data_IF_097319561026
#
_entry.id   IF_097319561026
#
_cell.length_a   1.000
_cell.length_b   1.000
_cell.length_c   1.000
_cell.angle_alpha   90.00
_cell.angle_beta   90.00
_cell.angle_gamma   90.00
#
_symmetry.space_group_name_H-M   'P 1'
#
loop_
_entity.id
_entity.type
_entity.pdbx_description
1 polymer ?
#
# COMPACT_ATOMS: atom_id res chain seq x y z
N UNK A 1 13.20 7.83 2.14
CA UNK A 1 12.05 7.66 1.25
C UNK A 1 12.09 7.54 0.23
N UNK A 2 12.86 8.39 -0.83
CA UNK A 2 14.04 8.31 -1.87
C UNK A 2 14.08 6.72 -2.45
N UNK A 3 15.34 6.65 -1.73
CA UNK A 3 16.22 5.46 -1.90
C UNK A 3 15.15 3.79 -1.41
N UNK A 4 14.45 4.05 -0.46
CA UNK A 4 13.52 3.19 -0.25
C UNK A 4 12.68 2.72 -1.51
N UNK A 5 12.23 3.76 -1.83
CA UNK A 5 11.29 3.66 -3.39
C UNK A 5 12.22 3.32 -4.05
N UNK A 6 13.47 3.92 -4.90
CA UNK A 6 14.12 3.32 -5.85
C UNK A 6 14.72 1.70 -5.30
N UNK A 7 15.08 1.27 -4.11
CA UNK A 7 15.34 -0.18 -3.70
C UNK A 7 14.09 -1.22 -4.18
N UNK A 8 12.10 -0.59 -3.80
CA UNK A 8 11.35 -1.36 -4.34
C UNK A 8 11.36 -1.11 -5.46
N UNK A 9 11.64 -0.46 -6.60
CA UNK A 9 11.63 -0.13 -8.22
C UNK A 9 12.77 -1.39 -8.38
N UNK A 10 13.76 -1.40 -8.11
CA UNK A 10 14.71 -1.86 -8.32
C UNK A 10 14.61 -3.49 -8.21
N UNK A 11 14.24 -4.14 -7.31
CA UNK A 11 13.71 -5.38 -6.68
C UNK A 11 12.36 -5.52 -7.86
N UNK A 12 11.86 -4.76 -8.34
CA UNK A 12 10.88 -5.66 -9.38
C UNK A 12 11.31 -5.70 -10.60
N UNK A 13 13.18 -5.79 -10.65
CA UNK A 13 13.21 -5.98 -12.07
C UNK A 13 13.57 -7.47 -12.26
N UNK A 14 12.72 -7.86 -13.29
CA UNK A 14 12.82 -9.64 -13.87
C UNK A 14 14.01 -9.79 -13.95
N UNK A 15 15.21 -9.27 -13.84
CA UNK A 15 16.74 -9.70 -14.25
C UNK A 15 17.79 -10.44 -13.24
N UNK A 16 17.16 -9.66 -11.86
CA UNK A 16 17.62 -9.86 -10.25
C UNK A 16 17.16 -11.33 -10.06
N UNK A 17 18.09 -12.15 -9.78
CA UNK A 17 17.86 -13.62 -9.01
C UNK A 17 17.91 -13.36 -7.45
N UNK A 18 17.38 -14.73 -6.97
CA UNK A 18 17.08 -14.79 -5.88
C UNK A 18 18.07 -13.92 -5.32
N UNK A 19 19.19 -14.17 -4.72
CA UNK A 19 20.53 -13.73 -4.02
C UNK A 19 20.46 -11.96 -3.98
N UNK A 20 20.03 -11.69 -5.09
CA UNK A 20 19.68 -10.30 -5.43
C UNK A 20 18.42 -9.71 -4.98
N UNK A 21 17.76 -10.24 -4.59
CA UNK A 21 16.74 -9.78 -4.01
C UNK A 21 16.55 -10.12 -2.83
N UNK A 22 17.12 -10.40 -2.49
CA UNK A 22 17.52 -10.97 -0.70
C UNK A 22 18.50 -9.65 -0.01
N UNK A 23 19.17 -9.17 -0.43
CA UNK A 23 20.31 -8.33 -0.78
C UNK A 23 19.49 -6.96 -0.45
N UNK A 24 18.30 -7.16 -1.73
CA UNK A 24 17.78 -5.69 -1.71
C UNK A 24 16.52 -5.52 -0.37
N UNK A 25 16.03 -6.85 0.23
CA UNK A 25 15.24 -6.79 1.15
C UNK A 25 15.63 -6.73 2.67
N UNK A 26 17.50 -7.05 2.67
CA UNK A 26 18.22 -6.27 3.54
C UNK A 26 18.31 -5.44 3.19
N UNK A 27 18.93 -4.23 2.82
CA UNK A 27 18.63 -2.92 2.30
C UNK A 27 17.74 -2.37 2.81
N UNK A 28 16.21 -2.68 2.35
CA UNK A 28 15.39 -1.97 3.06
C UNK A 28 14.84 -2.07 4.18
N UNK A 29 15.39 -3.21 4.77
CA UNK A 29 15.35 -3.47 6.14
C UNK A 29 16.38 -2.50 7.11
N UNK A 30 17.35 -2.22 6.54
CA UNK A 30 18.37 -1.32 7.30
C UNK A 30 17.65 -0.10 7.34
N UNK A 31 17.39 -0.04 6.40
CA UNK A 31 16.50 1.82 5.83
C UNK A 31 15.22 1.47 7.03
N UNK A 32 14.72 0.55 6.88
CA UNK A 32 13.41 0.36 8.11
C UNK A 32 13.69 0.60 9.53
N UNK A 33 15.13 0.22 9.87
CA UNK A 33 15.37 0.68 11.67
C UNK A 33 16.04 1.80 11.60
N UNK A 34 16.30 2.34 10.02
CA UNK A 34 16.60 3.81 10.67
C UNK A 34 15.47 4.48 10.52
N UNK A 35 14.77 4.46 9.92
CA UNK A 35 13.05 5.16 10.15
C UNK A 35 12.80 4.95 11.31
N UNK A 36 13.03 3.60 12.08
CA UNK A 36 12.32 3.31 13.75
C UNK A 36 13.54 4.06 14.64
N UNK A 37 14.81 4.24 14.40
CA UNK A 37 15.35 5.32 15.25
C UNK A 37 14.83 6.74 14.57
N UNK A 38 14.33 7.28 13.91
CA UNK A 38 14.08 8.42 13.59
C UNK A 38 12.72 8.53 14.38
N UNK A 39 11.52 7.90 14.29
CA UNK A 39 10.65 7.67 15.07
C UNK A 39 10.49 7.48 16.25
N UNK A 40 11.42 7.17 17.09
CA UNK A 40 11.88 7.40 18.39
C UNK A 40 13.21 8.21 18.86
N UNK A 41 13.29 9.42 18.18
CA UNK A 41 14.34 10.33 18.53
C UNK A 41 13.89 11.76 19.57
N UNK A 42 14.47 11.86 20.18
CA UNK A 42 14.14 12.73 21.34
C UNK A 42 14.78 14.25 20.90
N UNK A 43 14.38 15.02 21.52
CA UNK A 43 14.79 16.35 21.24
C UNK A 43 16.11 16.70 22.48
N UNK A 44 17.14 17.86 22.68
CA UNK A 44 18.23 17.90 23.41
C UNK A 44 17.47 18.22 25.10
N UNK A 45 16.13 18.03 25.27
CA UNK A 45 16.03 17.73 26.55
C UNK A 45 15.82 16.37 27.14
N UNK A 46 15.92 15.55 25.94
CA UNK A 46 15.47 13.88 26.01
C UNK A 46 14.33 13.58 25.84
N UNK A 47 13.01 14.12 25.29
CA UNK A 47 11.41 14.87 24.95
C UNK A 47 11.58 13.80 24.28
N UNK A 48 10.65 12.60 23.61
CA UNK A 48 10.30 12.36 22.45
C UNK A 48 10.04 13.19 21.48
N UNK A 49 10.06 13.25 20.24
CA UNK A 49 9.95 14.18 18.81
C UNK A 49 8.24 14.27 18.94
N UNK A 50 8.49 12.41 18.65
CA UNK A 50 6.81 11.68 18.05
C UNK A 50 6.06 11.11 19.29
N UNK A 51 6.28 11.62 20.60
CA UNK A 51 5.48 11.20 21.52
C UNK A 51 3.81 11.40 21.89
N UNK A 52 3.50 12.85 20.57
CA UNK A 52 1.79 13.37 20.68
C UNK A 52 1.87 13.71 21.98
N UNK A 53 0.43 13.79 22.77
CA UNK A 53 0.33 14.57 24.16
C UNK A 53 1.57 14.26 25.18
N UNK A 54 2.48 12.87 25.20
CA UNK A 54 3.11 12.67 26.04
C UNK A 54 3.41 11.03 25.69
N UNK A 55 4.58 10.37 25.87
CA UNK A 55 5.05 9.37 26.37
C UNK A 55 6.11 8.85 27.77
N UNK A 56 5.72 8.26 28.44
CA UNK A 56 6.39 7.83 29.43
C UNK A 56 8.06 7.49 29.17
N UNK A 57 8.39 6.87 27.66
CA UNK A 57 9.73 6.42 27.08
C UNK A 57 9.30 6.16 25.77
N UNK A 58 10.48 5.50 25.09
CA UNK A 58 10.25 5.59 23.36
C UNK A 58 8.98 5.36 22.81
N UNK A 59 8.12 6.19 22.32
CA UNK A 59 7.04 5.82 21.86
C UNK A 59 6.97 4.87 20.85
N UNK A 60 7.72 4.16 20.12
CA UNK A 60 7.45 3.32 19.73
C UNK A 60 7.70 1.93 19.70
N UNK A 61 7.26 0.93 20.30
CA UNK A 61 8.18 -0.47 20.42
C UNK A 61 7.75 -1.04 19.34
N UNK A 62 8.73 -2.15 18.85
CA UNK A 62 9.09 -2.70 18.10
C UNK A 62 9.02 -4.15 18.81
N UNK A 63 7.77 -5.50 18.59
CA UNK A 63 7.63 -6.51 18.89
C UNK A 63 7.46 -7.43 18.07
N UNK A 64 7.08 -8.88 18.29
CA UNK A 64 6.37 -9.60 17.00
C UNK A 64 5.21 -9.54 16.63
N UNK A 65 4.40 -9.16 16.68
CA UNK A 65 3.58 -7.90 16.46
C UNK A 65 3.48 -7.32 15.20
N UNK A 66 4.43 -6.85 15.54
CA UNK A 66 4.76 -5.47 14.57
C UNK A 66 5.24 -4.21 15.35
N UNK A 67 4.86 -2.87 14.77
CA UNK A 67 5.57 -1.79 15.75
C UNK A 67 4.26 -1.04 16.30
N UNK A 68 4.87 -1.04 17.45
CA UNK A 68 3.04 -0.22 18.26
C UNK A 68 3.46 0.88 18.95
N UNK A 69 2.79 1.99 18.69
CA UNK A 69 2.67 3.55 19.27
C UNK A 69 2.54 3.30 21.26
N UNK A 70 3.02 3.46 21.65
CA UNK A 70 3.09 4.24 23.05
C UNK A 70 2.62 5.26 23.66
N UNK A 71 3.01 5.97 22.99
CA UNK A 71 2.88 7.51 23.16
C UNK A 71 1.46 7.60 23.34
N UNK A 72 1.12 8.98 23.89
CA UNK A 72 -0.40 9.54 23.92
C UNK A 72 -0.76 10.38 22.41
N UNK A 73 -1.97 10.00 21.73
CA UNK A 73 -2.20 10.30 20.35
C UNK A 73 -3.09 11.91 20.47
N UNK A 74 -2.66 12.37 19.42
CA UNK A 74 -2.89 14.19 19.24
C UNK A 74 -1.66 14.66 19.47
N UNK A 75 -2.13 16.35 19.30
CA UNK A 75 -0.72 16.85 19.41
C UNK A 75 -1.83 18.52 20.10
N UNK A 76 -0.56 18.80 20.68
CA UNK A 76 -0.96 19.94 21.70
C UNK A 76 -1.29 21.22 20.24
N UNK A 77 -2.38 22.19 20.31
CA UNK A 77 -1.78 23.48 19.50
C UNK A 77 -1.05 23.95 19.97
N UNK A 78 -0.51 24.76 18.85
CA UNK A 78 0.22 26.30 18.54
C UNK A 78 -0.72 27.50 19.40
N UNK A 79 0.33 27.78 20.40
CA UNK A 79 -0.04 29.21 20.59
C UNK A 79 0.81 30.22 20.12
N UNK A 80 0.26 31.55 21.13
CA UNK A 80 1.02 32.53 20.75
C UNK A 80 2.66 32.91 21.70
N UNK A 81 2.63 31.74 22.12
CA UNK A 81 4.04 31.81 23.88
C UNK A 81 4.06 30.60 23.68
N UNK A 82 3.54 29.57 22.76
CA UNK A 82 4.12 27.82 23.17
C UNK A 82 4.07 27.25 21.62
N UNK A 83 5.07 26.92 21.28
CA UNK A 83 4.94 26.00 20.19
C UNK A 83 4.91 24.36 20.72
N UNK A 84 4.01 23.64 20.30
CA UNK A 84 4.29 22.56 20.18
C UNK A 84 5.95 21.77 20.18
N UNK A 85 6.17 20.96 21.43
CA UNK A 85 7.85 20.36 21.10
C UNK A 85 7.87 18.94 20.87
N UNK A 86 6.23 18.18 20.78
CA UNK A 86 6.38 16.87 20.16
C UNK A 86 5.29 16.66 19.12
N UNK A 87 5.40 16.25 18.11
CA UNK A 87 4.32 15.21 16.93
C UNK A 87 3.44 14.38 17.18
N UNK A 88 2.39 14.40 16.75
CA UNK A 88 1.77 13.22 16.84
C UNK A 88 2.36 12.20 16.28
N UNK A 89 3.09 11.39 16.96
CA UNK A 89 3.71 10.00 15.91
C UNK A 89 2.77 9.03 15.91
N UNK A 90 1.48 9.30 16.50
CA UNK A 90 0.43 8.03 15.88
C UNK A 90 -0.20 8.53 14.60
N UNK A 91 -0.20 9.37 14.34
CA UNK A 91 -0.67 9.85 12.83
C UNK A 91 0.14 10.20 11.72
N UNK A 92 1.88 10.06 12.03
CA UNK A 92 2.64 10.20 10.98
C UNK A 92 3.07 8.65 10.46
N UNK A 93 3.15 7.42 11.84
CA UNK A 93 3.76 6.68 11.33
C UNK A 93 2.61 5.74 11.29
N UNK A 94 1.80 5.86 11.85
CA UNK A 94 0.68 4.33 12.17
C UNK A 94 -0.32 4.42 11.56
N UNK A 95 -1.04 5.76 11.02
CA UNK A 95 -2.20 6.36 10.04
C UNK A 95 -2.08 6.68 8.98
N UNK A 96 -1.35 5.85 7.79
CA UNK A 96 -0.33 6.63 6.30
C UNK A 96 -1.62 5.49 6.01
N UNK A 97 -2.56 6.83 5.11
CA UNK A 97 -3.53 6.03 4.21
C UNK A 97 -2.98 5.08 3.53
N UNK A 98 -3.44 3.91 3.15
CA UNK A 98 -3.16 2.50 2.25
C UNK A 98 -3.68 3.65 0.52
N UNK A 99 -3.14 2.75 -0.25
CA UNK A 99 -3.31 2.83 -1.57
C UNK A 99 -3.18 4.41 -2.40
N UNK A 100 -4.00 5.01 -3.04
CA UNK A 100 -3.80 6.07 -3.43
C UNK A 100 -4.60 7.23 -2.86
N UNK A 101 -4.78 7.13 -1.07
CA UNK A 101 -5.11 7.87 0.09
C UNK A 101 -6.81 7.68 -0.08
N UNK A 102 -7.33 7.31 -1.29
CA UNK A 102 -8.97 7.32 -1.48
C UNK A 102 -9.66 6.14 -1.86
N UNK A 103 -8.63 4.86 -2.41
CA UNK A 103 -9.06 3.45 -2.39
C UNK A 103 -7.03 2.52 -2.79
N UNK A 104 -7.47 1.88 -2.51
CA UNK A 104 -6.40 0.72 -2.33
C UNK A 104 -6.87 -0.34 -4.08
N UNK A 105 -6.17 -0.60 -4.52
CA UNK A 105 -5.97 -1.47 -5.45
C UNK A 105 -4.92 -2.97 -4.96
N UNK A 106 -5.58 -4.24 -4.98
CA UNK A 106 -4.65 -5.61 -4.78
C UNK A 106 -5.33 -6.65 -6.08
N UNK A 107 -4.37 -7.72 -6.00
CA UNK A 107 -5.02 -8.46 -7.15
C UNK A 107 -5.86 -10.10 -5.65
N UNK A 108 -6.65 -10.25 -6.94
CA UNK A 108 -7.39 -11.49 -5.97
C UNK A 108 -6.16 -12.51 -6.07
N UNK A 109 -6.11 -13.18 -4.68
CA UNK A 109 -5.10 -14.45 -4.04
C UNK A 109 -5.42 -15.46 -5.25
N UNK A 110 -6.18 -15.73 -5.99
CA UNK A 110 -6.33 -16.83 -6.63
C UNK A 110 -5.37 -16.84 -7.99
N UNK A 111 -5.33 -16.00 -8.20
CA UNK A 111 -5.29 -15.06 -9.93
C UNK A 111 -3.76 -15.74 -10.18
N UNK A 112 -3.97 -16.66 -11.34
CA UNK A 112 -2.90 -17.33 -12.39
C UNK A 112 -2.17 -17.29 -12.90
N UNK A 113 -2.88 -15.91 -14.03
CA UNK A 113 -2.40 -15.42 -15.00
C UNK A 113 -1.66 -14.33 -14.92
N UNK A 114 -1.18 -13.49 -15.35
CA UNK A 114 -0.08 -12.29 -15.77
C UNK A 114 -0.50 -11.07 -15.55
N UNK A 115 -2.24 -10.58 -15.25
CA UNK A 115 -2.30 -9.86 -14.77
C UNK A 115 -2.01 -8.78 -13.58
N UNK A 116 -1.92 -7.71 -13.74
CA UNK A 116 -1.28 -6.68 -12.66
C UNK A 116 -1.86 -5.44 -13.09
N UNK A 117 -1.89 -4.32 -12.16
CA UNK A 117 -2.35 -2.78 -12.48
C UNK A 117 -1.90 -1.61 -11.55
N UNK A 118 -1.86 -0.31 -11.93
CA UNK A 118 -1.57 0.46 -11.06
C UNK A 118 -2.30 0.93 -9.65
N UNK A 119 -1.99 2.00 -9.09
CA UNK A 119 -2.52 2.10 -7.78
C UNK A 119 -3.69 2.80 -8.29
N UNK A 120 -4.41 3.10 -9.10
CA UNK A 120 -5.55 3.86 -9.96
C UNK A 120 -5.50 5.38 -9.25
N UNK A 121 -6.40 5.72 -9.74
CA UNK A 121 -6.70 6.93 -9.39
C UNK A 121 -8.66 7.82 -9.69
N UNK A 122 -8.80 8.30 -8.72
CA UNK A 122 -10.23 9.30 -8.44
C UNK A 122 -10.04 10.17 -9.99
N UNK A 123 -10.87 9.80 -10.99
CA UNK A 123 -11.39 10.86 -12.18
C UNK A 123 -12.81 11.82 -12.06
N UNK A 124 -13.88 11.28 -10.77
CA UNK A 124 -14.29 11.87 -9.98
C UNK A 124 -15.13 11.50 -8.80
N UNK A 125 -14.78 13.17 -7.93
CA UNK A 125 -15.16 12.53 -6.79
C UNK A 125 -16.15 12.75 -6.63
N UNK A 126 -16.73 13.73 -7.40
CA UNK A 126 -18.57 13.82 -6.85
C UNK A 126 -19.24 12.08 -7.16
N UNK A 127 -18.75 11.63 -7.98
CA UNK A 127 -19.37 9.77 -8.22
C UNK A 127 -18.83 8.75 -6.87
N UNK A 128 -17.78 9.27 -6.23
CA UNK A 128 -17.20 8.17 -5.33
C UNK A 128 -18.27 7.68 -3.93
N UNK A 129 -18.07 6.43 -4.16
CA UNK A 129 -19.35 5.52 -3.45
C UNK A 129 -18.53 5.11 -1.87
N UNK A 130 -17.58 5.48 -2.13
CA UNK A 130 -16.77 4.63 -0.79
C UNK A 130 -17.21 3.04 -0.27
N UNK A 131 -17.11 2.11 -1.57
CA UNK A 131 -17.81 0.86 -1.50
C UNK A 131 -16.92 0.00 -2.27
N UNK A 132 -16.83 -1.58 -1.71
CA UNK A 132 -15.53 -2.27 -2.08
C UNK A 132 -16.10 -2.86 -3.77
N UNK A 133 -15.15 -3.27 -4.82
CA UNK A 133 -15.51 -3.62 -5.99
C UNK A 133 -14.68 -4.49 -6.22
N UNK A 134 -15.16 -5.36 -7.15
CA UNK A 134 -14.24 -6.39 -7.24
C UNK A 134 -14.10 -6.51 -9.63
N UNK A 135 -13.03 -6.46 -10.18
CA UNK A 135 -12.78 -6.61 -11.30
C UNK A 135 -12.66 -8.07 -11.64
N UNK A 136 -13.57 -9.21 -12.36
CA UNK A 136 -13.51 -10.78 -12.61
C UNK A 136 -13.30 -10.76 -14.10
N UNK A 137 -12.09 -10.85 -14.27
CA UNK A 137 -11.86 -11.79 -15.94
C UNK A 137 -12.33 -12.92 -16.65
N UNK A 138 -12.66 -13.11 -17.27
CA UNK A 138 -13.60 -13.97 -18.28
C UNK A 138 -12.65 -14.04 -19.36
N UNK A 139 -12.14 -15.32 -19.49
CA UNK A 139 -11.23 -15.95 -20.87
C UNK A 139 -11.96 -17.35 -21.63
N UNK A 140 -12.55 -16.90 -22.59
CA UNK A 140 -13.33 -17.78 -23.42
C UNK A 140 -12.91 -17.82 -24.92
N UNK A 141 -12.32 -18.74 -25.60
CA UNK A 141 -12.34 -18.89 -27.03
C UNK A 141 -11.03 -17.95 -27.59
N UNK A 142 -10.15 -17.43 -26.69
CA UNK A 142 -9.13 -16.18 -26.91
C UNK A 142 -9.29 -15.23 -26.79
N UNK A 143 -10.74 -14.61 -26.19
CA UNK A 143 -11.27 -13.63 -26.01
C UNK A 143 -11.56 -12.96 -24.45
N UNK A 144 -10.47 -11.92 -23.97
CA UNK A 144 -10.99 -12.03 -22.58
C UNK A 144 -12.01 -10.68 -22.31
N UNK A 145 -12.91 -10.51 -21.37
CA UNK A 145 -13.50 -9.98 -20.65
C UNK A 145 -13.87 -9.79 -19.73
N UNK A 146 -14.59 -8.36 -19.22
CA UNK A 146 -14.30 -8.19 -17.28
C UNK A 146 -15.63 -7.97 -17.11
N UNK A 147 -16.37 -8.47 -15.91
CA UNK A 147 -16.97 -7.71 -15.25
C UNK A 147 -16.68 -6.68 -13.89
N UNK A 148 -17.32 -5.45 -13.76
CA UNK A 148 -17.01 -4.77 -12.11
C UNK A 148 -18.27 -4.91 -11.46
N UNK A 149 -17.85 -5.86 -10.71
CA UNK A 149 -18.80 -6.11 -9.31
C UNK A 149 -18.74 -5.15 -7.78
N UNK A 150 -19.65 -4.08 -7.76
CA UNK A 150 -19.90 -3.92 -6.67
C UNK A 150 -19.92 -4.72 -5.02
N UNK A 151 -19.25 -5.15 -4.78
CA UNK A 151 -19.16 -6.12 -3.50
C UNK A 151 -19.85 -6.12 -2.87
N UNK A 152 -20.16 -4.79 -1.60
CA UNK A 152 -20.70 -3.87 -0.82
C UNK A 152 -22.24 -4.40 -0.91
N UNK A 153 -22.94 -4.19 -2.30
CA UNK A 153 -24.09 -4.04 -2.66
C UNK A 153 -24.40 -5.60 -3.66
N UNK A 154 -23.21 -6.46 -4.12
CA UNK A 154 -23.61 -7.34 -5.19
C UNK A 154 -24.58 -7.20 -6.33
N UNK A 155 -23.73 -5.40 -6.77
CA UNK A 155 -24.86 -5.18 -8.16
C UNK A 155 -23.72 -5.31 -9.16
N UNK A 156 -23.95 -5.38 -10.25
CA UNK A 156 -22.77 -5.65 -11.46
C UNK A 156 -23.23 -4.00 -12.33
N UNK A 157 -21.96 -3.26 -11.67
CA UNK A 157 -21.47 -1.98 -12.40
C UNK A 157 -21.74 -2.15 -13.83
N UNK A 158 -20.43 -2.81 -14.61
CA UNK A 158 -20.31 -2.83 -15.91
C UNK A 158 -20.21 -4.77 -16.26
N UNK A 159 -20.98 -4.97 -17.04
CA UNK A 159 -20.92 -6.17 -17.44
C UNK A 159 -20.19 -6.52 -18.86
N UNK A 160 -19.17 -7.82 -19.03
CA UNK A 160 -19.19 -8.65 -20.31
C UNK A 160 -18.28 -7.34 -21.25
N UNK A 161 -17.20 -6.32 -20.37
CA UNK A 161 -16.64 -5.31 -21.47
C UNK A 161 -15.41 -5.65 -21.67
N UNK A 162 -15.38 -5.53 -23.11
CA UNK A 162 -13.61 -6.28 -23.60
C UNK A 162 -12.59 -6.19 -22.99
N UNK A 163 -11.53 -6.26 -22.62
CA UNK A 163 -10.88 -6.27 -22.09
C UNK A 163 -9.61 -5.92 -22.71
N UNK A 164 -8.58 -4.74 -22.66
CA UNK A 164 -7.37 -4.39 -23.40
C UNK A 164 -6.17 -3.67 -22.56
N UNK A 165 -5.42 -4.91 -22.47
CA UNK A 165 -3.94 -4.10 -21.42
C UNK A 165 -3.72 -2.68 -21.85
N UNK A 166 -4.26 -2.15 -20.62
CA UNK A 166 -3.15 -1.02 -20.39
C UNK A 166 -4.37 -0.16 -21.00
N UNK A 167 -5.64 -0.43 -21.50
CA UNK A 167 -6.59 0.54 -21.08
C UNK A 167 -7.22 0.54 -19.61
N UNK A 168 -7.39 2.11 -19.04
CA UNK A 168 -8.23 2.26 -18.11
C UNK A 168 -9.57 1.74 -18.23
N UNK A 169 -9.94 1.14 -16.79
CA UNK A 169 -11.46 0.45 -16.34
C UNK A 169 -11.67 1.66 -15.49
N UNK A 170 -13.10 2.42 -16.08
CA UNK A 170 -13.64 3.34 -14.97
C UNK A 170 -14.70 3.27 -15.31
N UNK A 171 -15.22 3.40 -13.51
CA UNK A 171 -16.55 2.92 -13.13
C UNK A 171 -16.72 4.11 -11.56
N UNK A 172 -17.88 4.49 -11.39
CA UNK A 172 -18.13 5.03 -9.91
C UNK A 172 -17.39 6.20 -9.29
N UNK A 173 -16.66 7.00 -10.87
CA UNK A 173 -15.47 7.82 -9.91
C UNK A 173 -14.49 8.10 -9.88
N UNK A 174 -13.73 6.03 -10.50
CA UNK A 174 -12.42 5.49 -10.05
C UNK A 174 -12.38 5.29 -11.57
N UNK A 175 -10.64 4.87 -11.54
CA UNK A 175 -9.78 4.58 -13.02
C UNK A 175 -8.66 3.61 -12.25
N UNK A 176 -9.03 2.38 -12.69
CA UNK A 176 -7.89 1.39 -12.21
C UNK A 176 -6.87 1.18 -14.40
N UNK A 177 -5.91 0.64 -13.87
CA UNK A 177 -5.12 0.37 -15.27
C UNK A 177 -4.67 -0.41 -15.76
N UNK A 178 -5.23 -1.72 -15.76
CA UNK A 178 -4.92 -3.33 -15.43
C UNK A 178 -4.03 -3.94 -16.69
N UNK A 179 -2.63 -4.34 -16.79
CA UNK A 179 -2.13 -4.86 -17.59
C UNK A 179 -1.54 -5.79 -17.36
N UNK A 180 -1.02 -6.39 -18.89
CA UNK A 180 -0.51 -8.00 -18.30
C UNK A 180 -2.18 -8.60 -19.18
N UNK A 181 -1.70 -10.12 -19.55
CA UNK A 181 -2.56 -10.99 -19.53
C UNK A 181 -3.42 -11.60 -18.44
N UNK A 182 -4.16 -11.56 -18.25
CA UNK A 182 -5.62 -12.30 -17.07
C UNK A 182 -5.39 -13.89 -17.36
N UNK A 183 -5.80 -14.69 -16.82
CA UNK A 183 -6.20 -16.27 -16.91
C UNK A 183 -7.67 -16.01 -16.31
N UNK A 184 -8.46 -16.87 -17.01
CA UNK A 184 -9.87 -17.25 -16.44
C UNK A 184 -10.13 -17.40 -15.14
N UNK A 185 -10.93 -16.35 -14.57
CA UNK A 185 -11.37 -16.18 -13.41
C UNK A 185 -10.57 -15.32 -12.26
N UNK A 186 -9.10 -14.84 -12.92
CA UNK A 186 -8.17 -13.98 -12.24
C UNK A 186 -8.74 -12.31 -11.75
N UNK A 187 -8.77 -12.07 -11.05
CA UNK A 187 -9.35 -10.79 -9.87
C UNK A 187 -8.52 -9.40 -9.97
N UNK A 188 -9.44 -7.97 -9.63
CA UNK A 188 -8.41 -7.24 -9.24
C UNK A 188 -9.45 -6.79 -8.19
N UNK A 189 -9.32 -6.11 -6.64
CA UNK A 189 -9.74 -6.16 -5.84
C UNK A 189 -9.85 -4.37 -5.82
N UNK A 190 -10.45 -3.82 -5.35
CA UNK A 190 -10.43 -2.45 -4.95
C UNK A 190 -11.57 -2.13 -3.81
N UNK A 191 -10.64 -1.68 -2.69
CA UNK A 191 -11.46 -1.24 -1.26
C UNK A 191 -11.14 0.26 -1.18
N UNK A 192 -11.81 0.52 -0.28
CA UNK A 192 -11.77 1.84 0.70
C UNK A 192 -10.54 2.34 1.07
N UNK A 193 -9.55 3.08 1.04
CA UNK A 193 -8.22 3.36 1.44
C UNK A 193 -8.49 3.24 3.01
N UNK A 194 -7.66 2.71 3.80
CA UNK A 194 -7.24 2.28 5.04
C UNK A 194 -6.63 2.73 6.03
N UNK A 195 -6.05 3.36 7.07
CA UNK A 195 -5.09 3.56 7.56
C UNK A 195 -4.25 2.22 7.96
N UNK A 196 -2.75 2.43 6.93
CA UNK A 196 -2.11 1.16 7.39
C UNK A 196 -0.23 2.38 8.50
N UNK A 197 -0.07 1.30 9.28
CA UNK A 197 1.19 1.09 10.00
C UNK A 197 2.34 1.09 9.51
N UNK A 198 2.94 2.23 9.08
CA UNK A 198 3.76 2.16 7.74
C UNK A 198 5.55 1.14 7.92
N UNK A 199 5.28 0.64 9.44
CA UNK A 199 6.43 -0.27 9.58
C UNK A 199 5.90 -1.67 9.38
N UNK A 200 4.58 -1.95 9.22
CA UNK A 200 4.21 -3.34 8.75
C UNK A 200 4.37 -3.05 7.11
N UNK A 201 4.05 -2.50 6.80
CA UNK A 201 3.72 -2.03 5.14
C UNK A 201 5.39 -2.19 4.68
N UNK A 202 6.38 -1.64 5.12
CA UNK A 202 7.49 -2.09 4.94
C UNK A 202 8.25 -3.52 5.54
N UNK A 203 7.53 -3.88 6.55
CA UNK A 203 7.77 -5.75 6.83
C UNK A 203 7.41 -6.38 5.88
N UNK A 204 5.95 -6.12 5.32
CA UNK A 204 5.07 -6.50 4.16
C UNK A 204 6.05 -6.39 2.95
N UNK A 205 6.58 -5.41 2.78
CA UNK A 205 7.52 -5.26 1.18
C UNK A 205 8.17 -6.02 1.45
N UNK A 206 9.14 -6.63 2.52
CA UNK A 206 10.77 -6.94 2.96
C UNK A 206 10.14 -8.52 2.42
N UNK A 207 8.88 -8.86 3.11
CA UNK A 207 8.63 -9.90 3.37
C UNK A 207 8.45 -10.53 1.92
N UNK A 208 7.40 -9.79 0.94
CA UNK A 208 7.56 -9.95 -0.65
C UNK A 208 8.20 -9.92 -1.64
N UNK A 209 9.88 -8.96 -0.96
CA UNK A 209 10.59 -9.23 -2.05
C UNK A 209 11.75 -10.45 -2.01
N UNK A 210 11.75 -11.15 -0.75
CA UNK A 210 12.37 -11.93 -0.30
C UNK A 210 11.81 -13.66 -0.20
N UNK A 211 10.32 -13.41 -0.26
CA UNK A 211 9.64 -14.68 -0.55
C UNK A 211 8.70 -14.74 -2.05
N UNK A 212 9.67 -13.81 -3.11
CA UNK A 212 8.91 -13.59 -4.56
C UNK A 212 8.46 -14.71 -4.92
N UNK A 213 7.49 -15.60 -4.79
CA UNK A 213 7.50 -16.89 -5.76
C UNK A 213 7.44 -16.63 -7.25
N UNK A 214 6.77 -15.32 -7.62
CA UNK A 214 6.89 -15.08 -9.50
C UNK A 214 6.96 -13.76 -9.48
N UNK A 215 7.04 -13.14 -10.85
CA UNK A 215 7.38 -11.76 -10.55
C UNK A 215 6.47 -10.69 -11.01
N UNK A 216 5.17 -11.17 -11.37
CA UNK A 216 3.68 -10.68 -11.42
C UNK A 216 3.50 -10.37 -9.79
N UNK A 217 3.34 -11.57 -8.93
CA UNK A 217 3.70 -11.17 -7.43
C UNK A 217 4.20 -9.92 -6.71
N UNK A 218 5.21 -10.25 -7.54
CA UNK A 218 6.22 -8.93 -7.08
C UNK A 218 6.05 -7.68 -7.90
N UNK A 219 5.71 -7.46 -9.13
CA UNK A 219 5.32 -6.50 -9.33
C UNK A 219 3.93 -5.87 -9.12
N UNK A 220 3.37 -6.30 -8.72
CA UNK A 220 2.24 -6.31 -7.93
C UNK A 220 2.27 -5.66 -6.60
N UNK A 221 3.26 -5.98 -5.82
CA UNK A 221 3.51 -5.94 -4.29
C UNK A 221 4.79 -4.01 -4.55
N UNK A 222 4.81 -3.85 -5.57
CA UNK A 222 5.95 -2.71 -5.79
C UNK A 222 5.06 -1.96 -6.15
N UNK A 223 4.28 -1.88 -7.15
CA UNK A 223 2.88 -1.38 -7.21
C UNK A 223 2.08 -0.76 -6.42
N UNK A 224 2.37 -1.27 -5.52
CA UNK A 224 0.87 -0.77 -4.09
C UNK A 224 2.10 -0.47 -2.90
N UNK A 225 3.41 -0.21 -3.15
CA UNK A 225 4.07 0.39 -2.15
C UNK A 225 5.21 1.82 -2.57
N UNK A 226 4.92 2.16 -3.69
CA UNK A 226 4.88 3.47 -4.65
C UNK A 226 3.93 4.42 -4.04
#
# INVERSE_FOLDING_TARGET
>A
MQDLRELVIAAGNAGYTEPDRTTLAQQISNLRDQIFAIANRTDSNGLPLFGGLGSAGAPFADIPAGVLFQGASGQRAATTTALPGAMNGQAIWMDVPSGNRTFEVSLGAGNSGGVWTDTGHVVSPALLTGQDYRIDFTVSAGVTTYDVVNTTTSATVLSAQPYTSGAPIQFDGLSVLPQGAPANGDTVVIAPSTALNLFNLLDGTINSIDNAASDNKLSQAIALSL
#
